data_IF_216606244921
#
_entry.id   IF_216606244921
#
_cell.length_a   1.000
_cell.length_b   1.000
_cell.length_c   1.000
_cell.angle_alpha   90.00
_cell.angle_beta   90.00
_cell.angle_gamma   90.00
#
_symmetry.space_group_name_H-M   'P 1'
#
loop_
_entity.id
_entity.type
_entity.pdbx_description
1 polymer ?
#
# COMPACT_ATOMS: atom_id res chain seq x y z
N UNK A 1 4.95 8.64 29.96
CA UNK A 1 4.99 9.93 28.93
C UNK A 1 6.36 10.20 27.82
N UNK A 2 5.71 10.17 26.93
CA UNK A 2 7.45 10.30 25.73
C UNK A 2 7.04 11.80 24.93
N UNK A 3 7.65 12.13 25.19
CA UNK A 3 7.93 13.76 24.94
C UNK A 3 8.53 13.78 23.52
N UNK A 4 7.12 14.35 22.16
CA UNK A 4 7.54 14.42 20.83
C UNK A 4 8.21 15.89 20.46
N UNK A 5 9.10 15.63 20.04
CA UNK A 5 10.19 17.03 19.65
C UNK A 5 9.62 17.17 18.25
N UNK A 6 8.66 18.17 18.08
CA UNK A 6 8.67 18.87 16.83
C UNK A 6 8.86 19.41 15.82
N UNK A 7 9.83 19.26 15.45
CA UNK A 7 11.19 19.70 14.36
C UNK A 7 9.63 20.50 13.33
N UNK A 8 10.21 21.72 13.61
CA UNK A 8 9.79 23.12 12.39
C UNK A 8 10.22 22.83 11.29
N UNK A 9 10.39 21.93 10.46
CA UNK A 9 10.37 22.65 8.87
C UNK A 9 10.24 23.54 8.19
N UNK A 10 10.85 25.25 8.37
CA UNK A 10 11.22 26.18 8.04
C UNK A 10 11.20 25.91 6.18
N UNK A 11 9.98 25.64 5.63
CA UNK A 11 9.69 25.86 3.70
C UNK A 11 9.93 27.38 3.54
N UNK A 12 11.33 27.45 3.24
CA UNK A 12 11.87 29.23 2.64
C UNK A 12 11.07 28.78 1.40
N UNK A 13 10.20 29.42 1.34
CA UNK A 13 9.41 29.67 -0.21
C UNK A 13 10.53 30.62 -0.59
N UNK A 14 10.72 30.43 -2.01
CA UNK A 14 11.27 31.49 -2.97
C UNK A 14 10.77 32.24 -3.51
N UNK A 15 10.68 33.35 -3.16
CA UNK A 15 10.20 35.06 -3.27
C UNK A 15 10.53 35.22 -4.83
N UNK A 16 9.80 34.93 -5.47
CA UNK A 16 10.06 35.30 -7.00
C UNK A 16 8.91 35.61 -7.52
N UNK A 17 8.08 36.73 -7.48
CA UNK A 17 7.06 37.28 -8.17
C UNK A 17 7.72 37.86 -8.60
N UNK A 18 8.14 37.17 -10.13
CA UNK A 18 7.88 38.17 -11.10
C UNK A 18 6.84 38.81 -11.69
N UNK A 19 6.67 40.16 -11.84
CA UNK A 19 5.76 41.58 -12.19
C UNK A 19 5.65 41.22 -13.75
N UNK A 20 4.42 40.07 -14.22
CA UNK A 20 4.21 40.04 -15.87
C UNK A 20 4.27 41.61 -16.13
N UNK A 21 5.48 42.23 -16.60
CA UNK A 21 5.38 43.39 -17.48
C UNK A 21 4.39 43.48 -18.49
N UNK A 22 3.47 44.63 -17.87
CA UNK A 22 2.07 44.84 -18.69
C UNK A 22 3.32 45.67 -19.99
N UNK A 23 2.66 44.72 -21.22
CA UNK A 23 3.00 45.26 -22.28
C UNK A 23 2.78 46.31 -22.51
N UNK A 24 2.65 47.69 -22.51
CA UNK A 24 2.05 48.70 -22.82
C UNK A 24 1.31 48.81 -24.77
N UNK A 25 0.23 48.15 -24.81
CA UNK A 25 0.18 48.18 -26.71
C UNK A 25 0.00 49.62 -26.98
N UNK A 26 1.28 49.58 -27.22
CA UNK A 26 0.82 51.10 -28.21
C UNK A 26 0.16 51.34 -29.83
N UNK A 27 -0.87 51.61 -28.83
CA UNK A 27 -1.76 52.10 -30.10
C UNK A 27 -0.69 52.82 -31.21
N UNK A 28 -0.74 52.58 -32.26
CA UNK A 28 -0.03 53.62 -33.32
C UNK A 28 -1.42 54.41 -33.23
N UNK A 29 -0.68 55.48 -33.03
CA UNK A 29 -1.82 56.97 -33.33
C UNK A 29 -2.25 57.15 -34.61
N UNK A 30 -3.86 57.29 -34.94
CA UNK A 30 -4.12 57.57 -36.05
C UNK A 30 -3.42 58.77 -36.66
N UNK A 31 -3.02 58.11 -37.79
CA UNK A 31 -2.19 59.18 -38.53
C UNK A 31 -3.28 60.09 -39.28
N UNK A 32 -3.77 61.38 -39.55
CA UNK A 32 -4.83 62.02 -39.67
C UNK A 32 -4.85 61.71 -41.11
N UNK A 33 -6.47 61.28 -41.37
CA UNK A 33 -6.78 61.53 -42.96
C UNK A 33 -6.41 62.48 -43.87
N UNK A 34 -4.72 61.67 -44.32
CA UNK A 34 -3.81 63.17 -45.33
C UNK A 34 -4.85 62.97 -46.50
N UNK A 35 -5.71 63.83 -46.76
CA UNK A 35 -6.81 64.10 -48.02
C UNK A 35 -5.25 64.51 -49.02
N UNK A 36 -5.16 63.80 -49.99
CA UNK A 36 -3.97 64.84 -51.27
C UNK A 36 -4.77 65.52 -52.05
N UNK A 37 -4.88 66.61 -52.27
CA UNK A 37 -5.61 67.13 -52.61
C UNK A 37 -4.96 67.80 -54.29
N UNK A 38 -5.09 66.82 -55.23
CA UNK A 38 -4.31 66.61 -56.76
C UNK A 38 -4.33 67.81 -56.87
N UNK A 39 -5.58 68.83 -57.04
CA UNK A 39 -5.95 70.04 -57.98
C UNK A 39 -4.70 71.02 -57.59
N UNK A 40 -5.03 71.41 -55.88
CA UNK A 40 -4.62 72.37 -55.14
C UNK A 40 -2.71 72.05 -55.56
N UNK A 41 -2.12 71.24 -55.78
CA UNK A 41 -0.99 70.73 -56.13
C UNK A 41 -0.78 70.93 -57.39
N UNK A 42 -1.62 70.37 -58.37
CA UNK A 42 -1.19 71.04 -59.85
C UNK A 42 -1.51 72.91 -60.09
N UNK A 43 -2.35 73.37 -59.39
CA UNK A 43 -2.26 74.87 -59.50
C UNK A 43 -1.06 75.51 -59.26
N UNK A 44 -0.45 74.67 -57.80
CA UNK A 44 0.73 75.45 -56.89
C UNK A 44 1.76 75.26 -57.99
N UNK A 45 2.02 74.18 -58.75
CA UNK A 45 3.15 73.64 -59.61
C UNK A 45 2.78 74.79 -61.24
N UNK A 46 1.36 75.16 -61.76
CA UNK A 46 1.14 76.34 -62.52
C UNK A 46 2.01 77.16 -62.08
N UNK A 47 1.24 78.01 -61.00
CA UNK A 47 2.31 79.46 -60.24
C UNK A 47 3.42 79.67 -60.06
N UNK A 48 4.59 78.05 -60.03
CA UNK A 48 5.56 78.38 -60.28
C UNK A 48 6.32 78.10 -61.42
N UNK A 49 5.45 78.22 -62.59
CA UNK A 49 5.65 78.49 -63.69
C UNK A 49 6.22 77.07 -64.87
N UNK A 50 5.20 76.08 -64.23
CA UNK A 50 5.22 74.64 -65.14
C UNK A 50 3.42 74.88 -65.74
N UNK A 51 3.75 74.16 -67.03
CA UNK A 51 2.88 73.90 -67.47
C UNK A 51 1.75 72.99 -67.64
N UNK A 52 0.07 73.43 -67.50
CA UNK A 52 -0.56 72.29 -66.96
C UNK A 52 -0.11 71.04 -67.28
N UNK A 53 0.20 70.37 -68.59
CA UNK A 53 0.28 69.10 -68.73
C UNK A 53 1.40 68.00 -67.97
N UNK A 54 2.67 69.41 -67.71
CA UNK A 54 4.13 68.81 -67.22
C UNK A 54 3.76 68.80 -65.13
N UNK A 55 2.49 69.48 -65.05
CA UNK A 55 2.29 69.30 -63.60
C UNK A 55 1.29 68.00 -63.21
N UNK A 56 0.48 67.88 -63.99
CA UNK A 56 -0.46 66.43 -64.15
C UNK A 56 0.45 65.30 -63.99
N UNK A 57 1.81 65.34 -64.94
CA UNK A 57 2.52 64.20 -64.82
C UNK A 57 3.45 64.00 -64.00
N UNK A 58 3.68 65.22 -62.99
CA UNK A 58 4.17 65.06 -61.95
C UNK A 58 3.27 64.69 -60.43
N UNK A 59 2.15 64.73 -60.96
CA UNK A 59 1.56 64.27 -59.96
C UNK A 59 1.19 62.95 -59.50
N UNK A 60 0.66 62.62 -60.96
CA UNK A 60 0.23 61.18 -61.49
C UNK A 60 1.57 60.43 -60.77
N UNK A 61 2.77 60.46 -61.16
CA UNK A 61 4.27 59.61 -60.69
C UNK A 61 3.68 59.69 -59.16
N UNK A 62 4.03 60.97 -58.58
CA UNK A 62 3.91 61.29 -57.45
C UNK A 62 2.65 60.37 -56.61
N UNK A 63 0.97 60.23 -57.44
CA UNK A 63 0.29 59.47 -56.74
C UNK A 63 0.37 57.94 -56.74
N UNK A 64 1.29 57.49 -58.14
CA UNK A 64 1.60 56.11 -57.79
C UNK A 64 2.66 55.43 -56.46
N UNK A 65 3.74 56.67 -56.33
CA UNK A 65 4.47 55.99 -55.24
C UNK A 65 4.10 56.21 -54.14
N UNK A 66 3.00 57.21 -53.78
CA UNK A 66 2.00 57.25 -52.51
C UNK A 66 1.44 56.27 -52.19
N UNK A 67 0.52 55.87 -53.78
CA UNK A 67 -0.28 54.35 -53.54
C UNK A 67 0.84 53.14 -53.13
N UNK A 68 1.64 53.21 -53.96
CA UNK A 68 2.79 51.88 -53.10
C UNK A 68 3.16 51.98 -52.01
N UNK A 69 3.33 53.45 -51.58
CA UNK A 69 3.93 53.66 -50.24
C UNK A 69 2.91 52.85 -48.96
N UNK A 70 1.79 53.50 -49.49
CA UNK A 70 0.33 53.55 -48.54
C UNK A 70 0.14 51.88 -48.53
N UNK A 71 0.08 51.09 -49.82
CA UNK A 71 0.14 49.66 -49.44
C UNK A 71 1.09 48.73 -49.42
N UNK A 72 2.40 49.48 -49.13
CA UNK A 72 3.48 48.91 -48.51
C UNK A 72 3.65 48.89 -47.12
N UNK A 73 3.04 50.34 -46.13
CA UNK A 73 3.03 50.21 -45.26
C UNK A 73 1.78 49.80 -44.17
N UNK A 74 0.84 49.51 -45.09
CA UNK A 74 -0.63 48.40 -44.77
C UNK A 74 -0.60 47.03 -44.62
N UNK A 75 0.46 46.69 -46.00
CA UNK A 75 0.66 45.28 -45.74
C UNK A 75 0.91 44.13 -44.74
N UNK A 76 1.74 44.76 -43.79
CA UNK A 76 1.92 43.95 -42.37
C UNK A 76 0.76 44.46 -41.45
N UNK A 77 0.03 45.46 -41.58
CA UNK A 77 -1.35 45.88 -40.68
C UNK A 77 -2.16 45.05 -40.04
N UNK A 78 -2.71 44.95 -39.56
CA UNK A 78 -4.01 44.39 -39.02
C UNK A 78 -5.26 45.27 -38.88
N UNK A 79 -6.20 45.30 -39.34
CA UNK A 79 -7.25 45.84 -39.19
C UNK A 79 -7.99 45.90 -37.47
N UNK A 80 -8.34 46.94 -37.06
CA UNK A 80 -8.88 46.67 -35.81
C UNK A 80 -10.43 45.66 -36.00
N UNK A 81 -11.26 45.60 -36.75
CA UNK A 81 -11.87 44.42 -36.80
C UNK A 81 -10.98 42.73 -36.66
N UNK A 82 -10.58 42.70 -37.64
CA UNK A 82 -9.65 41.38 -37.24
C UNK A 82 -8.74 40.93 -36.17
N UNK A 83 -8.24 42.41 -35.82
CA UNK A 83 -7.83 41.57 -34.17
C UNK A 83 -8.63 42.02 -32.94
N UNK A 84 -9.88 42.43 -32.95
CA UNK A 84 -10.96 42.22 -32.57
C UNK A 84 -11.54 41.16 -32.52
N UNK A 85 -11.74 40.38 -34.23
CA UNK A 85 -12.20 39.21 -34.19
C UNK A 85 -11.50 37.97 -33.53
N UNK A 86 -10.32 38.43 -33.80
CA UNK A 86 -8.92 36.84 -32.95
C UNK A 86 -8.99 37.04 -31.69
N UNK A 87 -9.56 37.97 -31.39
CA UNK A 87 -9.11 38.53 -29.85
C UNK A 87 -10.31 37.76 -28.97
N UNK A 88 -11.58 38.09 -29.68
CA UNK A 88 -12.94 37.06 -29.43
C UNK A 88 -12.61 35.68 -29.26
N UNK A 89 -12.04 35.08 -30.38
CA UNK A 89 -11.94 33.98 -30.73
C UNK A 89 -10.82 33.33 -29.35
N UNK A 90 -9.83 33.81 -29.01
CA UNK A 90 -8.85 33.82 -28.11
C UNK A 90 -9.65 33.56 -27.02
N UNK A 91 -10.80 34.38 -26.51
CA UNK A 91 -11.55 34.65 -25.21
C UNK A 91 -12.55 33.42 -24.81
N UNK A 92 -13.03 32.83 -26.18
CA UNK A 92 -13.70 31.70 -26.08
C UNK A 92 -13.08 30.69 -25.99
N UNK A 93 -12.14 30.34 -26.95
CA UNK A 93 -11.04 28.98 -26.73
C UNK A 93 -10.73 29.25 -25.74
N UNK A 94 -10.04 30.17 -24.79
CA UNK A 94 -10.23 30.18 -23.32
C UNK A 94 -11.39 29.71 -22.18
N UNK A 95 -12.48 30.45 -22.21
CA UNK A 95 -13.00 30.19 -21.84
C UNK A 95 -13.87 28.48 -21.72
N UNK A 96 -13.37 27.76 -23.00
CA UNK A 96 -13.89 26.37 -23.41
C UNK A 96 -12.63 25.59 -22.52
N UNK A 97 -11.11 25.67 -22.54
CA UNK A 97 -10.42 24.76 -22.16
C UNK A 97 -10.45 25.03 -20.49
N UNK A 98 -10.86 26.18 -20.40
CA UNK A 98 -11.04 26.49 -18.95
C UNK A 98 -12.14 25.34 -18.25
N UNK A 99 -13.24 25.36 -18.78
CA UNK A 99 -14.42 24.54 -18.59
C UNK A 99 -13.97 23.38 -18.87
N UNK A 100 -13.46 22.63 -19.38
CA UNK A 100 -12.90 21.26 -20.07
C UNK A 100 -11.89 20.67 -18.77
N UNK A 101 -10.95 21.87 -18.41
CA UNK A 101 -10.07 21.75 -17.30
C UNK A 101 -10.67 21.65 -16.23
N UNK A 102 -11.96 22.01 -15.72
CA UNK A 102 -12.17 22.00 -14.64
C UNK A 102 -13.35 20.81 -14.43
N UNK A 103 -13.66 20.46 -15.75
CA UNK A 103 -14.82 18.99 -15.57
C UNK A 103 -13.92 17.85 -15.55
N UNK A 104 -12.23 17.83 -15.90
CA UNK A 104 -11.80 16.94 -16.04
C UNK A 104 -10.91 16.57 -14.28
N UNK A 105 -10.92 17.61 -13.54
CA UNK A 105 -10.31 17.61 -12.33
C UNK A 105 -11.41 17.29 -11.37
N UNK A 106 -12.31 17.85 -11.37
CA UNK A 106 -13.75 17.12 -11.07
C UNK A 106 -13.76 15.94 -11.11
N UNK A 107 -14.06 14.92 -12.15
CA UNK A 107 -13.79 14.00 -12.67
C UNK A 107 -12.90 12.93 -12.29
N UNK A 108 -11.57 13.50 -12.09
CA UNK A 108 -10.58 12.81 -11.36
C UNK A 108 -10.23 13.20 -10.35
N UNK A 109 -10.95 14.06 -9.67
CA UNK A 109 -10.83 14.01 -8.45
C UNK A 109 -12.26 12.91 -7.24
N UNK A 110 -12.72 12.78 -8.21
CA UNK A 110 -13.79 12.07 -7.66
C UNK A 110 -13.70 10.36 -7.95
N UNK A 111 -12.70 10.16 -9.05
CA UNK A 111 -12.25 8.74 -9.16
C UNK A 111 -11.19 8.69 -8.23
N UNK A 112 -10.04 9.07 -8.18
CA UNK A 112 -9.23 9.38 -7.12
C UNK A 112 -9.79 9.32 -5.41
N UNK A 113 -11.21 9.64 -5.28
CA UNK A 113 -11.63 9.58 -4.06
C UNK A 113 -12.31 8.26 -3.76
N UNK A 114 -12.94 7.53 -5.00
CA UNK A 114 -13.76 6.51 -4.90
C UNK A 114 -12.75 5.64 -4.92
N UNK A 115 -11.38 5.26 -6.05
CA UNK A 115 -10.78 4.57 -5.46
C UNK A 115 -9.63 4.50 -4.16
N UNK A 116 -9.50 5.57 -3.69
CA UNK A 116 -9.12 6.03 -1.90
C UNK A 116 -10.12 5.17 -1.16
N UNK A 117 -11.61 5.24 -0.76
CA UNK A 117 -12.87 5.04 -0.23
C UNK A 117 -12.45 3.53 -0.60
N UNK A 118 -12.35 2.89 -1.76
CA UNK A 118 -12.50 1.33 -1.78
C UNK A 118 -11.20 0.52 -1.45
N UNK A 119 -9.74 1.36 -1.30
CA UNK A 119 -8.98 0.81 -0.81
C UNK A 119 -9.04 0.64 0.85
N UNK A 120 -9.43 1.74 1.59
CA UNK A 120 -9.63 2.56 2.68
C UNK A 120 -10.26 1.00 3.12
N UNK A 121 -11.80 0.29 2.53
CA UNK A 121 -12.33 -0.53 2.57
C UNK A 121 -11.70 -1.99 2.46
N UNK A 122 -10.65 -2.15 1.81
CA UNK A 122 -10.23 -3.55 1.41
C UNK A 122 -8.86 -3.94 2.40
N UNK A 123 -8.24 -2.57 3.06
CA UNK A 123 -7.56 -2.57 4.10
C UNK A 123 -8.17 -3.25 5.71
N UNK A 124 -9.40 -2.27 5.83
CA UNK A 124 -9.67 -3.03 6.85
C UNK A 124 -10.20 -4.44 6.83
N UNK A 125 -11.20 -4.68 5.44
CA UNK A 125 -11.22 -5.99 5.08
C UNK A 125 -10.16 -7.28 5.76
N UNK A 126 -8.92 -6.97 5.25
CA UNK A 126 -7.94 -7.74 5.24
C UNK A 126 -7.19 -7.57 6.98
N UNK A 127 -7.28 -6.50 7.60
CA UNK A 127 -7.36 -6.68 8.96
C UNK A 127 -8.08 -7.19 9.69
N UNK A 128 -9.09 -7.50 9.38
CA UNK A 128 -10.38 -8.05 10.13
C UNK A 128 -9.99 -9.52 9.68
N UNK A 129 -9.73 -9.66 8.52
CA UNK A 129 -9.53 -11.40 8.28
C UNK A 129 -7.74 -11.85 9.09
N UNK A 130 -7.06 -10.90 9.02
CA UNK A 130 -5.54 -11.42 9.85
C UNK A 130 -6.39 -11.60 11.08
N UNK A 131 -6.57 -10.86 11.70
CA UNK A 131 -7.11 -10.67 13.49
C UNK A 131 -7.86 -12.14 13.49
N UNK A 132 -8.95 -12.24 12.96
CA UNK A 132 -9.46 -13.69 12.86
C UNK A 132 -8.51 -14.84 12.92
N UNK A 133 -7.99 -14.93 11.60
CA UNK A 133 -6.74 -15.94 11.62
C UNK A 133 -5.62 -16.04 12.49
N UNK A 134 -5.71 -15.14 13.42
CA UNK A 134 -5.00 -15.25 14.28
C UNK A 134 -5.18 -15.38 15.50
N UNK A 135 -6.53 -15.05 15.91
CA UNK A 135 -7.08 -15.62 16.90
C UNK A 135 -7.70 -17.22 16.73
N UNK A 136 -7.91 -17.60 15.38
CA UNK A 136 -7.77 -19.06 15.25
C UNK A 136 -6.70 -19.81 15.52
N UNK A 137 -5.74 -19.55 14.84
CA UNK A 137 -4.44 -19.96 15.09
C UNK A 137 -3.99 -20.63 16.70
N UNK A 138 -4.40 -19.37 17.01
CA UNK A 138 -4.33 -19.24 18.25
C UNK A 138 -5.14 -20.14 19.63
N UNK A 139 -5.94 -20.33 19.15
CA UNK A 139 -7.20 -21.43 19.73
C UNK A 139 -6.62 -22.29 19.38
N UNK A 140 -6.50 -23.08 18.06
CA UNK A 140 -5.99 -24.20 17.82
C UNK A 140 -4.75 -24.45 18.53
N UNK A 141 -3.21 -23.90 18.39
CA UNK A 141 -2.36 -23.86 19.04
C UNK A 141 -3.00 -24.17 20.68
N UNK A 142 -3.57 -24.00 21.32
CA UNK A 142 -3.84 -23.91 22.58
C UNK A 142 -4.65 -25.08 22.88
N UNK A 143 -6.16 -25.48 22.08
CA UNK A 143 -6.49 -26.96 21.92
C UNK A 143 -5.63 -27.99 21.77
N UNK A 144 -4.77 -28.10 20.49
CA UNK A 144 -3.31 -28.93 20.53
C UNK A 144 -2.59 -29.50 21.71
N UNK A 145 -2.57 -28.27 22.28
CA UNK A 145 -1.89 -28.41 23.48
C UNK A 145 -2.66 -29.18 24.75
N UNK A 146 -3.80 -28.59 24.67
CA UNK A 146 -5.10 -29.00 25.86
C UNK A 146 -4.82 -30.70 25.44
N UNK A 147 -4.78 -31.09 24.27
CA UNK A 147 -4.87 -32.42 24.20
C UNK A 147 -3.99 -33.16 24.32
N UNK A 148 -2.75 -32.43 24.35
CA UNK A 148 -1.49 -33.61 23.75
C UNK A 148 -1.01 -33.98 25.43
N UNK A 149 -1.15 -32.17 26.33
CA UNK A 149 -1.68 -32.48 28.17
C UNK A 149 -2.16 -33.81 28.52
N UNK A 150 -3.49 -33.70 27.74
CA UNK A 150 -4.73 -34.87 28.38
C UNK A 150 -3.59 -36.29 28.03
N UNK A 151 -3.21 -36.49 26.69
CA UNK A 151 -2.92 -37.36 26.50
C UNK A 151 -1.56 -37.97 27.22
N UNK A 152 -0.22 -37.22 27.45
CA UNK A 152 0.76 -37.42 28.45
C UNK A 152 0.03 -37.82 29.30
N UNK A 153 -1.10 -36.87 30.52
CA UNK A 153 -1.61 -37.59 31.45
C UNK A 153 -1.89 -39.09 31.23
N UNK A 154 -2.86 -39.61 30.30
CA UNK A 154 -3.36 -40.43 30.32
C UNK A 154 -2.35 -42.03 30.68
N UNK A 155 -1.38 -41.37 29.65
CA UNK A 155 -0.29 -42.46 29.34
C UNK A 155 0.49 -42.90 30.21
N UNK A 156 0.65 -41.52 31.23
CA UNK A 156 1.64 -41.29 32.29
C UNK A 156 0.75 -42.50 33.63
N UNK A 157 -0.41 -41.69 33.81
CA UNK A 157 -1.44 -42.43 34.48
C UNK A 157 -1.69 -44.31 33.84
N UNK A 158 -1.48 -44.81 32.75
CA UNK A 158 -1.21 -46.12 32.26
C UNK A 158 0.16 -46.48 33.03
N UNK A 159 1.22 -46.00 32.72
CA UNK A 159 2.03 -46.58 33.09
C UNK A 159 2.05 -46.71 34.50
N UNK A 160 1.53 -45.87 35.24
CA UNK A 160 1.26 -46.05 37.08
C UNK A 160 0.87 -46.91 37.13
N UNK A 161 -0.30 -47.63 36.75
CA UNK A 161 -1.51 -48.71 37.05
C UNK A 161 -0.84 -49.97 36.65
N UNK A 162 0.21 -49.69 35.48
CA UNK A 162 1.29 -51.18 34.74
C UNK A 162 2.24 -51.19 36.15
N UNK A 163 3.07 -50.33 36.30
CA UNK A 163 4.04 -50.23 37.93
C UNK A 163 3.00 -50.99 38.67
N UNK A 164 1.97 -50.16 39.10
CA UNK A 164 1.79 -50.86 40.59
C UNK A 164 0.93 -52.37 40.46
N UNK A 165 0.51 -52.98 39.35
CA UNK A 165 -0.01 -54.36 39.06
C UNK A 165 1.49 -54.93 38.74
N UNK A 166 2.55 -54.69 38.36
CA UNK A 166 3.64 -55.43 38.32
C UNK A 166 4.47 -55.52 39.60
N UNK A 167 4.10 -54.64 40.48
CA UNK A 167 4.56 -54.36 42.02
C UNK A 167 3.85 -55.36 42.84
N UNK A 168 2.67 -55.36 42.75
CA UNK A 168 1.48 -56.78 43.53
C UNK A 168 1.94 -58.20 42.62
N UNK A 169 2.63 -58.29 41.55
CA UNK A 169 2.95 -59.58 41.21
C UNK A 169 4.11 -59.73 41.66
N UNK A 170 4.89 -58.97 41.39
CA UNK A 170 6.77 -59.58 42.47
C UNK A 170 6.00 -59.65 44.18
N UNK A 171 5.06 -59.53 45.19
CA UNK A 171 4.85 -59.15 45.86
C UNK A 171 4.20 -60.44 46.06
N UNK A 172 3.29 -61.11 44.94
CA UNK A 172 2.81 -62.30 45.24
C UNK A 172 3.93 -63.72 44.86
N UNK A 173 4.63 -63.48 44.10
CA UNK A 173 6.03 -64.34 43.76
C UNK A 173 6.88 -64.50 44.62
N UNK A 174 7.14 -63.18 45.39
CA UNK A 174 8.05 -63.68 47.09
C UNK A 174 7.10 -64.26 47.62
N UNK A 175 5.91 -64.24 47.91
CA UNK A 175 5.06 -64.68 49.67
C UNK A 175 5.14 -66.12 49.00
N UNK A 176 4.39 -66.55 47.37
CA UNK A 176 4.99 -68.28 47.07
C UNK A 176 6.01 -68.79 46.86
N UNK A 177 7.18 -67.77 46.51
CA UNK A 177 8.93 -68.58 47.08
C UNK A 177 8.92 -68.49 48.54
N UNK A 178 7.63 -67.78 49.29
CA UNK A 178 8.34 -68.07 50.83
C UNK A 178 7.99 -69.04 51.45
N UNK A 179 6.09 -69.14 51.08
CA UNK A 179 5.61 -70.62 51.24
C UNK A 179 6.69 -71.99 50.99
N UNK A 180 6.42 -71.52 49.32
CA UNK A 180 7.04 -72.95 49.24
C UNK A 180 8.55 -73.65 50.11
N UNK A 181 9.53 -72.80 50.04
CA UNK A 181 10.68 -72.89 50.71
C UNK A 181 10.24 -73.21 52.52
N UNK A 182 9.12 -72.70 52.99
CA UNK A 182 8.91 -73.50 54.35
C UNK A 182 8.17 -74.84 54.08
N UNK A 183 7.30 -75.30 53.16
CA UNK A 183 6.63 -76.22 52.65
C UNK A 183 8.34 -77.24 52.59
N UNK A 184 8.76 -77.12 52.00
CA UNK A 184 10.19 -77.74 51.70
C UNK A 184 10.96 -78.25 52.91
N UNK A 185 11.15 -77.04 53.95
CA UNK A 185 12.06 -77.25 55.26
C UNK A 185 11.28 -78.24 56.05
N UNK A 186 9.55 -78.02 56.31
CA UNK A 186 8.74 -79.20 56.55
C UNK A 186 9.04 -80.71 56.33
N UNK A 187 8.91 -80.75 55.28
CA UNK A 187 9.01 -81.82 54.21
C UNK A 187 10.17 -82.55 54.48
N UNK A 188 11.75 -82.05 54.60
CA UNK A 188 12.59 -81.98 55.42
C UNK A 188 12.61 -82.92 56.83
N UNK A 189 12.03 -81.88 57.69
CA UNK A 189 11.81 -82.18 58.91
C UNK A 189 11.20 -83.68 59.21
N UNK A 190 10.05 -83.67 58.49
CA UNK A 190 9.18 -85.07 58.37
C UNK A 190 10.01 -86.00 57.85
N UNK A 191 10.86 -85.91 57.04
CA UNK A 191 11.94 -87.30 56.45
C UNK A 191 12.73 -87.37 57.89
N UNK A 192 12.56 -86.78 58.22
CA UNK A 192 14.43 -86.91 59.68
C UNK A 192 13.22 -87.36 60.64
N UNK A 193 12.24 -87.26 60.67
CA UNK A 193 11.30 -87.60 62.08
C UNK A 193 10.87 -89.01 61.48
N UNK A 194 10.83 -89.67 60.35
CA UNK A 194 11.01 -90.41 59.75
C UNK A 194 11.74 -91.45 60.01
N UNK A 195 12.80 -90.89 59.44
CA UNK A 195 14.17 -92.23 59.67
C UNK A 195 14.24 -92.41 61.33
N UNK A 196 14.22 -91.68 62.40
CA UNK A 196 14.68 -91.16 63.67
C UNK A 196 13.71 -92.47 64.39
N UNK A 197 12.26 -92.42 64.05
CA UNK A 197 11.30 -93.52 64.13
C UNK A 197 11.37 -94.56 63.56
N UNK A 198 12.06 -94.58 62.81
CA UNK A 198 12.03 -95.71 62.07
C UNK A 198 13.39 -96.98 62.72
N UNK A 199 14.57 -96.32 62.68
CA UNK A 199 15.24 -96.29 63.55
C UNK A 199 15.35 -97.24 64.52
N UNK A 200 14.70 -96.36 65.50
CA UNK A 200 14.42 -96.90 66.75
C UNK A 200 13.33 -97.89 67.10
N UNK A 201 12.45 -97.86 65.98
CA UNK A 201 11.97 -99.42 65.73
C UNK A 201 11.92 -100.73 65.43
N UNK A 202 13.10 -100.18 64.65
CA UNK A 202 14.30 -101.67 64.22
C UNK A 202 15.11 -101.83 65.18
N UNK A 203 15.46 -101.18 65.96
CA UNK A 203 16.22 -100.94 67.25
C UNK A 203 15.39 -101.60 68.61
N UNK A 204 13.77 -101.60 68.94
CA UNK A 204 13.06 -102.25 69.32
C UNK A 204 12.80 -103.30 69.22
N UNK A 205 12.74 -103.91 68.00
CA UNK A 205 12.25 -105.02 67.67
C UNK A 205 13.54 -106.25 67.42
N UNK A 206 14.39 -106.05 66.88
CA UNK A 206 15.72 -106.48 67.63
C UNK A 206 16.35 -106.61 69.02
N UNK A 207 15.62 -105.67 70.02
CA UNK A 207 15.75 -106.03 71.42
C UNK A 207 14.78 -107.26 71.96
N UNK A 208 13.38 -106.97 71.52
CA UNK A 208 12.70 -108.10 71.26
C UNK A 208 12.91 -108.91 70.66
N UNK A 209 13.64 -109.53 69.58
CA UNK A 209 13.64 -110.56 69.34
C UNK A 209 15.15 -111.33 69.73
N UNK A 210 16.24 -110.14 70.39
CA UNK A 210 17.07 -110.70 71.44
C UNK A 210 16.63 -111.55 72.94
N UNK A 211 15.56 -110.81 73.55
CA UNK A 211 15.00 -111.57 74.41
C UNK A 211 14.35 -112.49 74.08
#
# INVERSE_FOLDING_TARGET
>A
MLSFTARRAACSWPRSAAVPSARLFSMTARRGDFHFDTHHFVERLEREGLNRAQAEGIMTAMAEVIDESIRNMTSNMVTKAEQEKQHYTQQVDFAQIKSELQLMEKNDLAMLKAENDRLVNDIEKLKQRLREEITRTQAGVRLDLNLEKGRIREESSGQELKIKEIDTRIEQEIANLRTSIQASKATTLQYLVGIVTGCSALVMAYLRFRS
#
